data_IF_618267916507
#
_entry.id   IF_618267916507
#
_cell.length_a   1.000
_cell.length_b   1.000
_cell.length_c   1.000
_cell.angle_alpha   90.00
_cell.angle_beta   90.00
_cell.angle_gamma   90.00
#
_symmetry.space_group_name_H-M   'P 1'
#
loop_
_entity.id
_entity.type
_entity.pdbx_description
1 polymer ?
#
# COMPACT_ATOMS: atom_id res chain seq x y z
N UNK A 1 24.09 29.31 -14.13
CA UNK A 1 23.60 28.75 -13.82
C UNK A 1 22.93 27.48 -13.44
N UNK A 2 23.44 26.60 -12.18
CA UNK A 2 23.62 25.26 -12.37
C UNK A 2 21.65 24.92 -11.61
N UNK A 3 21.17 24.02 -12.99
CA UNK A 3 19.88 23.75 -12.70
C UNK A 3 19.72 21.68 -12.05
N UNK A 4 19.35 22.17 -10.63
CA UNK A 4 19.45 20.53 -9.64
C UNK A 4 18.58 19.79 -10.85
N UNK A 5 19.43 18.73 -10.58
CA UNK A 5 18.49 17.37 -11.20
C UNK A 5 17.11 16.80 -10.59
N UNK A 6 16.55 16.18 -10.63
CA UNK A 6 15.17 15.40 -10.07
C UNK A 6 15.80 14.49 -9.55
N UNK A 7 16.95 13.76 -9.35
CA UNK A 7 17.44 13.20 -8.29
C UNK A 7 18.01 13.74 -6.71
N UNK A 8 18.95 15.32 -7.14
CA UNK A 8 19.07 15.83 -6.21
C UNK A 8 17.84 15.79 -5.62
N UNK A 9 16.82 16.87 -6.05
CA UNK A 9 15.50 17.18 -5.51
C UNK A 9 14.84 15.87 -4.41
N UNK A 10 15.02 14.93 -4.76
CA UNK A 10 14.35 13.45 -4.51
C UNK A 10 15.02 13.22 -3.40
N UNK A 11 16.65 13.27 -3.57
CA UNK A 11 17.61 12.76 -2.14
C UNK A 11 17.25 13.99 -1.18
N UNK A 12 17.58 15.45 -1.40
CA UNK A 12 16.94 16.08 -0.35
C UNK A 12 15.62 15.71 0.61
N UNK A 13 14.42 15.59 -0.42
CA UNK A 13 13.32 14.92 0.42
C UNK A 13 13.43 13.69 1.13
N UNK A 14 14.06 13.37 0.61
CA UNK A 14 14.72 11.84 1.45
C UNK A 14 14.94 12.01 2.87
N UNK A 15 16.20 12.80 3.37
CA UNK A 15 16.54 13.48 4.06
C UNK A 15 15.51 14.05 5.33
N UNK A 16 14.58 14.87 4.97
CA UNK A 16 13.78 15.54 6.03
C UNK A 16 12.72 14.56 6.60
N UNK A 17 12.31 13.51 5.76
CA UNK A 17 11.68 12.86 6.23
C UNK A 17 11.80 12.24 7.32
N UNK A 18 13.33 11.61 7.00
CA UNK A 18 13.97 10.75 8.22
C UNK A 18 14.13 11.10 9.62
N UNK A 19 14.35 12.74 9.93
CA UNK A 19 14.57 13.51 10.40
C UNK A 19 13.21 13.72 11.72
N UNK A 20 11.95 14.12 11.00
CA UNK A 20 11.20 14.18 11.14
C UNK A 20 10.39 12.73 12.21
N UNK A 21 10.80 11.65 11.81
CA UNK A 21 10.26 10.49 12.47
C UNK A 21 11.19 10.15 13.77
N UNK A 22 11.75 11.23 14.11
CA UNK A 22 12.95 10.49 15.49
C UNK A 22 12.44 11.38 16.40
N UNK A 23 11.19 11.66 16.38
CA UNK A 23 10.36 12.16 17.96
C UNK A 23 9.81 10.66 18.50
N UNK A 24 10.89 10.46 19.46
CA UNK A 24 10.83 9.99 20.66
C UNK A 24 9.58 9.73 21.41
N UNK A 25 8.58 9.34 20.82
CA UNK A 25 7.02 8.60 21.51
C UNK A 25 5.80 8.36 20.98
N UNK A 26 6.09 7.52 19.58
CA UNK A 26 4.90 7.60 18.89
C UNK A 26 4.82 5.73 19.06
N UNK A 27 3.81 5.35 19.75
CA UNK A 27 3.41 3.83 20.68
C UNK A 27 2.84 3.05 19.15
N UNK A 28 3.89 3.08 17.77
CA UNK A 28 3.37 1.99 16.82
C UNK A 28 4.86 1.84 17.06
N UNK A 29 4.99 0.48 16.89
CA UNK A 29 6.05 -0.72 16.69
C UNK A 29 6.62 -0.05 14.94
N UNK A 30 8.17 0.30 15.44
CA UNK A 30 8.47 0.59 14.38
C UNK A 30 8.45 -0.67 13.65
N UNK A 31 8.03 -0.34 12.71
CA UNK A 31 7.58 -1.93 11.50
C UNK A 31 9.31 -2.05 11.41
N UNK A 32 9.71 -3.08 11.46
CA UNK A 32 11.50 -3.39 10.56
C UNK A 32 11.17 -3.42 9.28
N UNK A 33 12.09 -1.94 8.28
CA UNK A 33 11.82 -1.94 6.80
C UNK A 33 13.05 -3.03 6.65
N UNK A 34 12.45 -4.55 6.53
CA UNK A 34 13.13 -5.77 5.62
C UNK A 34 13.42 -4.98 4.10
N UNK A 35 14.18 -5.38 3.79
CA UNK A 35 14.39 -5.04 2.19
C UNK A 35 12.84 -5.45 1.29
N UNK A 36 12.09 -4.17 0.60
CA UNK A 36 11.28 -4.72 0.33
C UNK A 36 11.81 -5.01 -1.45
N UNK A 37 11.85 -6.35 -1.57
CA UNK A 37 12.08 -7.18 -2.45
C UNK A 37 11.05 -6.71 -3.13
N UNK A 38 11.84 -5.88 -4.28
CA UNK A 38 10.94 -5.64 -5.59
C UNK A 38 9.92 -6.44 -5.82
N UNK A 39 8.44 -5.59 -5.54
CA UNK A 39 7.00 -7.18 -5.79
C UNK A 39 6.71 -7.37 -6.94
N UNK A 40 7.14 -6.31 -8.12
CA UNK A 40 7.02 -6.48 -9.41
C UNK A 40 8.22 -5.80 -10.04
N UNK A 41 8.35 -7.02 -11.08
CA UNK A 41 9.08 -6.84 -12.32
C UNK A 41 9.19 -5.51 -12.72
N UNK A 42 10.39 -4.72 -13.25
CA UNK A 42 9.95 -3.64 -14.19
C UNK A 42 9.24 -3.31 -15.45
N UNK A 43 7.74 -3.49 -15.02
CA UNK A 43 6.69 -2.95 -16.11
C UNK A 43 7.20 -1.71 -17.00
N UNK A 44 7.07 -1.99 -17.89
CA UNK A 44 6.99 -0.94 -19.02
C UNK A 44 5.56 0.54 -19.19
N UNK A 45 4.90 0.11 -18.49
CA UNK A 45 3.31 0.35 -18.64
C UNK A 45 2.66 1.20 -17.28
N UNK A 46 1.99 1.81 -17.22
CA UNK A 46 1.24 2.33 -16.14
C UNK A 46 1.00 1.45 -14.92
N UNK A 47 1.47 2.24 -13.44
CA UNK A 47 1.12 1.31 -12.49
C UNK A 47 0.79 2.09 -11.55
N UNK A 48 -0.23 1.07 -10.51
CA UNK A 48 -1.08 1.59 -9.65
C UNK A 48 -0.59 0.53 -8.02
N UNK A 49 0.03 1.03 -6.87
CA UNK A 49 -0.15 0.97 -5.79
C UNK A 49 -1.36 1.25 -5.04
N UNK A 50 -1.86 0.26 -4.72
CA UNK A 50 -2.85 0.15 -3.16
C UNK A 50 -3.15 -0.61 -1.85
N UNK A 51 -2.93 0.36 -1.00
CA UNK A 51 -2.32 -0.27 0.46
C UNK A 51 -4.22 -0.15 1.23
N UNK A 52 -4.15 -1.34 1.44
CA UNK A 52 -5.73 -1.52 1.64
C UNK A 52 -6.32 -2.66 1.28
N UNK A 53 -6.67 -4.24 1.14
CA UNK A 53 -7.45 -4.81 0.67
C UNK A 53 -8.81 -4.85 1.09
N UNK A 54 -9.38 -3.94 1.78
CA UNK A 54 -10.61 -4.14 1.90
C UNK A 54 -11.76 -3.39 0.73
N UNK A 55 -12.92 -3.51 1.08
CA UNK A 55 -13.86 -3.21 0.08
C UNK A 55 -13.55 -2.54 -0.98
N UNK A 56 -13.25 -1.09 -0.30
CA UNK A 56 -13.00 -0.03 -1.13
C UNK A 56 -11.41 -0.42 -1.92
N UNK A 57 -10.75 -0.78 -1.85
CA UNK A 57 -9.18 -1.08 -2.34
C UNK A 57 -9.40 -2.38 -3.29
N UNK A 58 -10.32 -3.07 -2.97
CA UNK A 58 -10.75 -4.38 -4.00
C UNK A 58 -11.69 -3.98 -5.03
N UNK A 59 -12.56 -3.05 -4.97
CA UNK A 59 -13.20 -2.54 -5.94
C UNK A 59 -12.98 -1.37 -6.47
N UNK A 60 -12.03 -0.80 -5.98
CA UNK A 60 -10.75 0.13 -6.62
C UNK A 60 -10.12 -0.65 -7.36
N UNK A 61 -9.18 -1.36 -7.14
CA UNK A 61 -8.35 -2.52 -8.17
C UNK A 61 -9.20 -2.86 -9.75
N UNK A 62 -10.41 -3.57 -8.96
CA UNK A 62 -11.21 -4.09 -10.01
C UNK A 62 -12.01 -3.06 -10.89
N UNK A 63 -12.39 -1.55 -10.53
CA UNK A 63 -12.30 -0.57 -11.18
C UNK A 63 -11.69 -0.24 -12.24
N UNK A 64 -10.25 0.17 -11.73
CA UNK A 64 -9.03 0.27 -12.84
C UNK A 64 -9.06 -0.71 -13.50
N UNK A 65 -9.04 -1.96 -13.40
CA UNK A 65 -8.62 -2.67 -14.25
C UNK A 65 -9.58 -3.14 -15.46
N UNK A 66 -10.80 -2.53 -14.87
CA UNK A 66 -11.74 -2.23 -16.25
C UNK A 66 -11.77 -1.28 -17.40
N UNK A 67 -11.38 -0.33 -16.64
CA UNK A 67 -11.09 0.70 -17.41
C UNK A 67 -9.61 1.10 -18.43
N UNK A 68 -8.65 0.98 -17.65
CA UNK A 68 -7.29 0.58 -17.95
C UNK A 68 -6.76 -0.76 -17.82
N UNK A 69 -6.94 -1.99 -18.70
CA UNK A 69 -6.51 -3.47 -18.95
C UNK A 69 -5.15 -3.25 -18.43
N UNK A 70 -4.54 -2.37 -19.15
CA UNK A 70 -2.99 -2.75 -19.31
C UNK A 70 -2.07 -1.84 -18.05
N UNK A 71 -3.41 -1.80 -17.15
CA UNK A 71 -2.28 -1.22 -15.57
C UNK A 71 -1.66 -2.39 -14.94
N UNK A 72 -0.58 -2.05 -14.49
CA UNK A 72 -0.31 -3.10 -13.34
C UNK A 72 -0.52 -2.56 -12.24
N UNK A 73 -1.26 -3.48 -11.33
CA UNK A 73 -1.56 -3.33 -10.22
C UNK A 73 -0.77 -3.79 -9.24
N UNK A 74 -0.47 -3.36 -7.85
CA UNK A 74 -0.13 -4.08 -6.59
C UNK A 74 -1.02 -3.81 -5.54
N UNK A 75 -2.05 -4.47 -5.02
CA UNK A 75 -2.44 -4.51 -3.86
C UNK A 75 -2.05 -5.31 -2.54
N UNK A 76 -1.51 -4.39 -1.66
CA UNK A 76 -1.08 -4.64 -0.62
C UNK A 76 -1.99 -4.32 0.95
N UNK A 77 -2.33 -5.74 2.19
CA UNK A 77 -2.90 -6.33 2.44
C UNK A 77 -1.98 -6.84 3.29
N UNK A 78 -2.04 -6.60 4.70
CA UNK A 78 -1.56 -7.17 5.82
C UNK A 78 -1.88 -8.67 6.15
N UNK A 79 -3.35 -8.54 6.41
CA UNK A 79 -3.75 -10.31 6.21
C UNK A 79 -4.11 -10.77 4.73
N UNK A 80 -4.06 -11.92 4.69
CA UNK A 80 -4.14 -12.64 3.36
C UNK A 80 -5.66 -12.57 2.78
N UNK A 81 -6.76 -12.40 4.23
CA UNK A 81 -8.44 -12.28 3.58
C UNK A 81 -9.05 -11.04 4.34
N UNK A 82 -10.29 -10.28 3.74
CA UNK A 82 -10.46 -9.10 4.27
C UNK A 82 -11.70 -10.01 5.18
N UNK A 83 -12.38 -9.28 6.57
CA UNK A 83 -13.26 -9.69 7.36
C UNK A 83 -14.50 -8.49 6.95
N UNK A 84 -15.34 -8.74 6.22
CA UNK A 84 -16.30 -8.11 5.83
C UNK A 84 -17.19 -7.58 7.50
N UNK A 85 -16.95 -6.82 7.86
CA UNK A 85 -17.69 -6.57 8.76
C UNK A 85 -19.14 -6.44 9.29
N UNK A 86 -20.25 -6.16 7.99
CA UNK A 86 -21.65 -6.31 7.86
C UNK A 86 -21.69 -8.16 8.06
N UNK A 87 -20.74 -8.83 7.57
CA UNK A 87 -20.95 -10.75 8.15
C UNK A 87 -20.58 -11.46 9.35
N UNK A 88 -19.54 -10.34 9.86
CA UNK A 88 -19.34 -10.77 11.43
C UNK A 88 -20.28 -10.79 12.06
N UNK A 89 -21.43 -10.46 12.73
CA UNK A 89 -22.33 -10.90 13.51
C UNK A 89 -22.93 -12.31 13.14
N UNK A 90 -23.09 -12.80 11.43
CA UNK A 90 -23.58 -13.92 11.18
C UNK A 90 -22.42 -15.21 11.95
N UNK A 91 -21.26 -14.40 11.45
CA UNK A 91 -19.83 -15.26 12.25
C UNK A 91 -20.28 -15.67 13.54
N UNK A 92 -20.59 -14.44 14.52
CA UNK A 92 -20.29 -14.73 16.27
C UNK A 92 -21.89 -15.04 16.38
N UNK A 93 -22.92 -15.17 15.50
CA UNK A 93 -23.85 -16.31 16.25
C UNK A 93 -23.93 -17.76 15.54
N UNK A 94 -22.81 -17.72 14.53
CA UNK A 94 -22.89 -19.52 14.26
C UNK A 94 -23.87 -19.56 12.89
N UNK A 95 -23.96 -18.38 12.36
CA UNK A 95 -25.09 -18.35 11.31
C UNK A 95 -24.57 -18.75 10.26
N UNK A 96 -23.20 -18.57 10.32
CA UNK A 96 -21.71 -18.88 8.89
C UNK A 96 -20.47 -19.65 9.08
N UNK A 97 -20.43 -20.75 8.46
CA UNK A 97 -18.82 -20.77 9.14
C UNK A 97 -17.76 -19.87 8.70
N UNK A 98 -16.47 -20.58 9.13
CA UNK A 98 -14.96 -19.37 8.94
C UNK A 98 -14.48 -19.84 7.61
#
# INVERSE_FOLDING_TARGET
MIRPTRRQILGLGAAGIAGLGARRGWPFPRASVGSARALTAPSRGARLVIVGASFAGNSLARAVKRLVPGVEITLLEREPFFLFAPAQLRYLFGLVPF
#
